data_IF_931123516939
#
_entry.id   IF_931123516939
#
_cell.length_a   1.000
_cell.length_b   1.000
_cell.length_c   1.000
_cell.angle_alpha   90.00
_cell.angle_beta   90.00
_cell.angle_gamma   90.00
#
_symmetry.space_group_name_H-M   'P 1'
#
loop_
_entity.id
_entity.type
_entity.pdbx_description
1 polymer ?
#
# COMPACT_ATOMS: atom_id res chain seq x y z
N UNK A 1 -9.86 -2.93 -10.19
CA UNK A 1 -8.83 -1.98 -10.43
C UNK A 1 -7.56 -2.76 -9.34
N UNK A 2 -6.39 -2.78 -10.36
CA UNK A 2 -5.23 -3.61 -9.58
C UNK A 2 -4.42 -2.87 -8.82
N UNK A 3 -3.92 -3.17 -7.53
CA UNK A 3 -3.17 -2.76 -6.85
C UNK A 3 -2.14 -3.17 -5.96
N UNK A 4 -0.88 -2.24 -5.68
CA UNK A 4 0.06 -3.62 -4.82
C UNK A 4 0.24 -2.42 -3.12
N UNK A 5 0.05 -3.51 -2.18
CA UNK A 5 0.48 -3.09 -0.99
C UNK A 5 1.33 -2.79 -0.49
N UNK A 6 1.74 -1.24 0.03
CA UNK A 6 3.12 -1.48 0.75
C UNK A 6 2.93 -1.51 2.02
N UNK A 7 3.76 -2.46 2.61
CA UNK A 7 3.83 -2.77 4.20
C UNK A 7 5.24 -3.18 5.13
N UNK A 8 4.85 -2.78 6.04
CA UNK A 8 6.25 -2.62 7.19
C UNK A 8 6.13 -3.39 8.67
N UNK A 9 4.74 -3.75 8.88
CA UNK A 9 4.52 -4.15 10.19
C UNK A 9 3.43 -5.53 10.32
N UNK A 10 2.58 -5.20 11.39
CA UNK A 10 1.56 -6.00 11.48
C UNK A 10 0.16 -6.63 10.37
N UNK A 11 0.54 -5.46 9.47
CA UNK A 11 -0.61 -5.59 8.24
C UNK A 11 -2.56 -5.40 8.93
N UNK A 12 -2.41 -5.33 10.06
CA UNK A 12 -3.76 -5.03 10.21
C UNK A 12 -4.41 -3.96 9.68
N UNK A 13 -4.25 -3.04 9.08
CA UNK A 13 -4.65 -2.32 7.58
C UNK A 13 -4.58 -3.06 6.44
N UNK A 14 -3.80 -3.91 6.15
CA UNK A 14 -3.77 -5.07 5.32
C UNK A 14 -5.03 -5.99 5.27
N UNK A 15 -5.09 -6.14 6.18
CA UNK A 15 -6.07 -7.57 6.52
C UNK A 15 -7.53 -6.50 6.07
N UNK A 16 -7.61 -5.55 6.53
CA UNK A 16 -9.33 -4.84 6.36
C UNK A 16 -9.03 -4.72 5.24
N UNK A 17 -8.02 -4.82 4.09
CA UNK A 17 -8.56 -4.45 2.59
C UNK A 17 -8.38 -5.62 2.15
N UNK A 18 -7.89 -6.94 2.67
CA UNK A 18 -7.91 -7.80 2.27
C UNK A 18 -9.71 -8.39 1.88
N UNK A 19 -10.13 -8.19 3.33
CA UNK A 19 -11.31 -8.60 4.04
C UNK A 19 -12.48 -7.79 3.10
N UNK A 20 -12.52 -6.41 2.43
CA UNK A 20 -12.83 -5.88 2.18
C UNK A 20 -13.14 -5.58 0.81
N UNK A 21 -11.67 -6.36 -0.11
CA UNK A 21 -11.52 -6.38 -1.57
C UNK A 21 -12.12 -6.37 -2.86
N UNK A 22 -13.28 -7.65 -2.48
CA UNK A 22 -14.54 -7.88 -3.55
C UNK A 22 -15.18 -6.72 -3.65
N UNK A 23 -15.84 -6.20 -2.00
CA UNK A 23 -16.81 -5.15 -1.88
C UNK A 23 -16.28 -3.42 -3.01
N UNK A 24 -15.18 -3.36 -2.96
CA UNK A 24 -14.34 -2.35 -3.71
C UNK A 24 -14.35 -2.62 -4.71
N UNK A 25 -14.22 -4.10 -5.60
CA UNK A 25 -13.14 -4.66 -6.51
C UNK A 25 -12.14 -4.13 -7.10
N UNK A 26 -11.31 -4.72 -6.00
CA UNK A 26 -9.78 -3.83 -5.85
C UNK A 26 -9.21 -5.30 -5.88
N UNK A 27 -8.35 -5.37 -7.12
CA UNK A 27 -7.39 -6.98 -7.46
C UNK A 27 -6.09 -6.44 -6.30
N UNK A 28 -5.69 -7.31 -5.38
CA UNK A 28 -4.56 -6.97 -4.66
C UNK A 28 -3.59 -8.06 -5.49
N UNK A 29 -2.31 -7.21 -6.21
CA UNK A 29 -1.57 -8.06 -7.26
C UNK A 29 -0.09 -8.21 -6.32
N UNK A 30 0.03 -7.65 -5.57
CA UNK A 30 1.23 -8.02 -4.42
C UNK A 30 1.23 -7.40 -3.60
N UNK A 31 1.70 -7.79 -2.39
CA UNK A 31 2.39 -7.17 -1.05
C UNK A 31 3.23 -6.90 -0.84
N UNK A 32 3.82 -5.87 -0.69
CA UNK A 32 6.02 -5.36 -0.77
C UNK A 32 5.67 -5.20 0.72
N UNK A 33 7.00 -5.23 1.29
CA UNK A 33 7.10 -4.97 2.70
C UNK A 33 8.69 -4.98 2.90
N UNK A 34 9.10 -3.78 3.28
CA UNK A 34 10.35 -3.65 3.39
C UNK A 34 11.19 -4.11 4.66
N UNK A 35 10.21 -5.00 5.03
CA UNK A 35 10.88 -5.83 6.48
C UNK A 35 10.73 -7.14 6.04
N UNK A 36 11.37 -8.28 6.60
CA UNK A 36 11.17 -9.97 6.32
C UNK A 36 10.28 -10.21 7.46
N UNK A 37 10.40 -9.38 8.78
CA UNK A 37 9.59 -9.99 9.42
C UNK A 37 8.26 -9.33 10.02
N UNK A 38 7.67 -8.69 8.90
CA UNK A 38 6.61 -8.14 8.93
C UNK A 38 5.39 -9.01 8.75
N UNK A 39 4.30 -8.94 10.23
CA UNK A 39 3.58 -9.98 10.29
C UNK A 39 2.51 -10.48 9.14
N UNK A 40 2.08 -8.83 8.72
CA UNK A 40 1.52 -8.90 7.41
C UNK A 40 1.73 -9.42 6.05
N UNK A 41 2.99 -10.05 6.37
CA UNK A 41 3.30 -10.85 5.24
C UNK A 41 2.50 -12.48 5.00
N UNK A 42 2.71 -12.79 6.76
CA UNK A 42 1.81 -14.09 6.89
C UNK A 42 0.33 -14.03 6.85
N UNK A 43 -0.43 -12.51 6.78
CA UNK A 43 -1.72 -12.15 6.26
C UNK A 43 -1.66 -12.15 4.96
N UNK A 44 -1.15 -11.84 3.95
CA UNK A 44 -1.34 -11.65 2.60
C UNK A 44 -0.69 -13.35 2.31
N UNK A 45 -0.18 -14.06 2.78
CA UNK A 45 0.05 -15.74 1.86
C UNK A 45 -0.57 -16.19 2.98
N UNK A 46 -1.43 -16.18 3.50
CA UNK A 46 -2.79 -16.87 3.94
C UNK A 46 -4.32 -16.59 3.51
N UNK A 47 -3.89 -15.11 2.57
CA UNK A 47 -4.82 -14.79 1.44
C UNK A 47 -4.58 -15.28 0.04
N UNK A 48 -3.25 -16.06 -0.17
CA UNK A 48 -2.59 -16.51 -1.23
C UNK A 48 -2.59 -15.21 -2.24
N UNK A 49 -2.39 -14.18 -1.88
CA UNK A 49 -1.60 -13.19 -2.37
C UNK A 49 -0.02 -13.39 -2.62
N UNK A 50 0.36 -12.58 -3.48
CA UNK A 50 2.00 -12.53 -4.06
C UNK A 50 2.49 -11.78 -3.06
N UNK A 51 3.75 -12.12 -2.56
CA UNK A 51 4.73 -11.24 -1.79
C UNK A 51 5.81 -10.83 -1.75
N UNK A 52 6.46 -9.82 -2.10
CA UNK A 52 7.55 -9.34 -2.30
C UNK A 52 8.51 -8.70 -1.36
N UNK A 53 9.82 -8.97 -0.85
CA UNK A 53 10.50 -8.56 0.34
C UNK A 53 11.87 -7.75 -0.62
N UNK A 54 11.83 -6.26 -0.22
CA UNK A 54 13.14 -5.07 -0.54
C UNK A 54 13.81 -5.13 0.70
N UNK A 55 14.96 -5.60 1.13
CA UNK A 55 15.58 -5.08 2.30
C UNK A 55 16.12 -3.99 2.26
N UNK A 56 15.93 -3.03 2.93
CA UNK A 56 16.92 -1.40 2.59
C UNK A 56 18.05 -1.60 2.60
N UNK A 57 18.56 -2.50 3.60
CA UNK A 57 20.29 -2.59 4.04
C UNK A 57 20.80 -2.75 2.60
N UNK A 58 20.51 -4.00 1.81
CA UNK A 58 21.26 -3.89 0.77
C UNK A 58 21.23 -2.74 -0.76
N UNK A 59 20.63 -1.46 -0.12
CA UNK A 59 21.19 -0.29 -1.25
C UNK A 59 21.42 0.68 -0.44
N UNK A 60 22.39 1.58 -1.64
CA UNK A 60 23.34 2.64 -1.07
C UNK A 60 22.31 4.11 -0.81
N UNK A 61 21.39 3.50 -1.13
CA UNK A 61 20.38 5.11 -1.55
C UNK A 61 19.23 4.98 -1.25
N UNK A 62 18.36 5.79 -0.80
CA UNK A 62 16.81 6.00 -1.06
C UNK A 62 16.38 5.31 -2.07
N UNK A 63 17.07 6.74 -3.00
CA UNK A 63 16.25 6.56 -4.55
C UNK A 63 17.02 4.68 -5.22
N UNK A 64 18.05 4.45 -4.36
CA UNK A 64 18.23 2.71 -5.48
C UNK A 64 17.48 2.00 -4.86
N UNK A 65 16.93 2.19 -3.54
CA UNK A 65 15.79 1.27 -3.21
C UNK A 65 14.68 1.75 -3.68
N UNK A 66 14.15 2.44 -3.97
CA UNK A 66 13.13 3.14 -4.21
C UNK A 66 12.99 3.16 -5.68
N UNK A 67 13.90 2.71 -6.69
CA UNK A 67 14.03 2.67 -8.17
C UNK A 67 14.00 1.18 -7.68
N UNK A 68 14.22 0.03 -7.29
CA UNK A 68 14.04 -1.18 -7.39
C UNK A 68 12.47 -1.49 -7.05
N UNK A 69 11.89 -1.29 -6.16
CA UNK A 69 10.85 -1.10 -5.71
C UNK A 69 9.92 -0.63 -6.67
N UNK A 70 10.03 0.81 -7.60
CA UNK A 70 9.47 0.93 -8.82
C UNK A 70 9.58 -0.36 -9.74
N UNK A 71 10.94 -0.87 -9.99
CA UNK A 71 11.03 -2.22 -10.99
C UNK A 71 10.17 -3.46 -10.70
N UNK A 72 9.88 -3.07 -9.70
CA UNK A 72 8.92 -4.90 -8.91
C UNK A 72 7.32 -4.07 -9.27
N UNK A 73 6.71 -3.04 -9.21
CA UNK A 73 5.43 -2.37 -9.36
C UNK A 73 5.59 -2.75 -10.69
N UNK A 74 6.32 -2.45 -11.59
CA UNK A 74 6.03 -2.13 -12.76
C UNK A 74 5.66 -4.13 -13.65
N UNK A 75 6.50 -4.54 -12.90
CA UNK A 75 5.90 -5.99 -13.00
C UNK A 75 4.66 -6.60 -13.00
N UNK A 76 3.78 -5.88 -11.87
CA UNK A 76 2.52 -6.62 -11.84
C UNK A 76 1.58 -5.57 -12.38
N UNK A 77 1.98 -4.06 -13.21
CA UNK A 77 0.86 -3.49 -14.16
C UNK A 77 -0.19 -3.04 -13.69
N UNK A 78 0.08 -2.74 -12.17
CA UNK A 78 -1.10 -2.21 -11.19
C UNK A 78 -1.23 -0.29 -11.69
N UNK A 79 -2.78 -0.10 -11.25
CA UNK A 79 -2.96 1.21 -11.28
C UNK A 79 -3.35 2.28 -9.83
N UNK A 80 -2.54 1.67 -8.64
CA UNK A 80 -2.92 1.92 -7.80
C UNK A 80 -2.04 1.25 -6.63
N UNK A 81 -0.97 2.45 -6.25
CA UNK A 81 -0.46 1.91 -4.79
C UNK A 81 -0.68 2.39 -3.35
N UNK A 82 -1.08 1.42 -2.36
CA UNK A 82 -1.73 1.54 -1.05
C UNK A 82 -0.37 1.49 -0.12
N UNK A 83 -0.44 2.65 0.96
CA UNK A 83 0.26 2.35 1.81
C UNK A 83 -0.01 1.90 2.99
N UNK A 84 -0.08 0.85 3.39
CA UNK A 84 -1.27 0.58 4.61
C UNK A 84 0.10 -0.20 5.83
N UNK A 85 0.40 1.26 6.73
CA UNK A 85 1.24 1.11 7.56
C UNK A 85 3.24 1.13 7.24
N UNK A 86 3.03 1.32 6.13
CA UNK A 86 4.63 1.63 5.46
C UNK A 86 5.50 2.60 5.78
N UNK A 87 6.30 1.98 6.95
CA UNK A 87 6.84 2.97 7.80
C UNK A 87 7.94 3.98 7.10
N UNK A 88 8.69 3.54 5.56
CA UNK A 88 9.73 4.70 5.25
C UNK A 88 9.22 5.60 4.24
N UNK A 89 9.94 6.78 4.32
CA UNK A 89 9.56 8.31 3.70
C UNK A 89 9.72 7.50 1.93
N UNK A 90 8.82 7.75 1.20
CA UNK A 90 8.84 7.51 -0.47
C UNK A 90 10.16 8.83 -0.77
N UNK A 91 10.96 8.55 -1.93
CA UNK A 91 11.47 10.00 -2.49
C UNK A 91 10.53 10.94 -3.60
N UNK A 92 10.92 11.23 -4.14
CA UNK A 92 10.60 12.23 -4.97
C UNK A 92 10.38 12.20 -6.51
N UNK A 93 11.82 10.75 -6.34
CA UNK A 93 11.57 10.06 -7.74
C UNK A 93 10.40 9.15 -7.46
N UNK A 94 10.02 8.30 -6.58
CA UNK A 94 8.93 7.46 -6.58
C UNK A 94 7.31 8.11 -6.28
N UNK A 95 7.19 9.39 -5.85
CA UNK A 95 6.23 10.40 -5.55
C UNK A 95 6.17 10.46 -7.00
N UNK A 96 7.09 11.18 -7.62
CA UNK A 96 6.65 12.00 -9.11
C UNK A 96 6.21 10.41 -10.44
N UNK A 97 7.38 9.40 -9.86
CA UNK A 97 6.87 8.10 -10.87
C UNK A 97 5.35 7.77 -11.18
N UNK A 98 4.85 8.34 -10.00
CA UNK A 98 3.57 7.46 -9.53
C UNK A 98 2.43 8.61 -8.81
N UNK A 99 2.98 9.66 -9.16
CA UNK A 99 1.68 10.97 -9.10
C UNK A 99 0.29 10.38 -9.19
N UNK A 100 -0.48 10.77 -7.83
CA UNK A 100 -1.88 10.84 -8.35
C UNK A 100 -2.55 8.94 -7.95
N UNK A 101 -1.87 8.22 -7.92
CA UNK A 101 -1.92 6.92 -7.69
C UNK A 101 -1.59 6.28 -6.66
N UNK A 102 -1.11 6.90 -5.33
CA UNK A 102 -0.31 6.50 -3.94
C UNK A 102 -1.62 7.16 -3.25
N UNK A 103 -2.62 6.07 -2.63
CA UNK A 103 -2.86 6.18 -1.26
C UNK A 103 -2.42 5.97 -0.18
N UNK A 104 -2.25 6.96 0.96
CA UNK A 104 -1.81 6.68 2.29
C UNK A 104 -2.58 5.87 3.49
N UNK A 105 -2.75 4.93 3.79
CA UNK A 105 -4.01 4.53 5.01
C UNK A 105 -3.14 4.84 6.62
N UNK A 106 -3.88 5.51 6.93
CA UNK A 106 -2.98 5.80 8.68
C UNK A 106 -4.10 4.78 9.56
N UNK A 107 -3.33 4.44 10.31
CA UNK A 107 -4.07 3.77 11.79
C UNK A 107 -4.65 5.35 12.58
N UNK A 108 -5.12 6.02 12.32
CA UNK A 108 -5.73 7.38 13.17
C UNK A 108 -7.07 7.77 12.57
N UNK A 109 -7.77 7.80 13.53
CA UNK A 109 -9.54 8.19 13.02
C UNK A 109 -9.36 10.06 12.36
N UNK A 110 -9.37 10.12 11.30
CA UNK A 110 -10.15 11.62 10.96
C UNK A 110 -11.19 11.66 10.71
N UNK A 111 -11.84 13.02 11.20
CA UNK A 111 -13.36 13.46 11.32
C UNK A 111 -14.15 13.23 10.09
N UNK A 112 -13.26 13.46 8.96
CA UNK A 112 -13.83 13.29 7.45
C UNK A 112 -12.61 12.72 6.43
N UNK A 113 -13.18 11.86 5.73
CA UNK A 113 -12.01 11.27 4.41
C UNK A 113 -12.24 13.20 3.82
N UNK A 114 -10.19 13.34 3.22
CA UNK A 114 -10.63 14.36 2.26
C UNK A 114 -11.54 13.88 1.36
N UNK A 115 -12.41 14.98 0.84
CA UNK A 115 -13.14 14.53 0.22
C UNK A 115 -12.95 13.97 -0.96
N UNK A 116 -12.01 13.73 -1.93
CA UNK A 116 -11.72 12.63 -2.99
C UNK A 116 -12.79 12.03 -3.71
N UNK A 117 -13.78 12.78 -4.28
CA UNK A 117 -14.68 11.50 -4.97
C UNK A 117 -14.54 10.34 -6.11
N UNK A 118 -13.15 10.64 -6.36
CA UNK A 118 -12.92 10.23 -7.44
C UNK A 118 -12.28 9.01 -7.14
N UNK A 119 -12.30 8.87 -5.66
CA UNK A 119 -11.70 7.47 -5.11
C UNK A 119 -12.24 7.17 -4.27
N UNK A 120 -13.46 6.86 -4.50
CA UNK A 120 -14.69 6.98 -3.65
C UNK A 120 -14.67 5.59 -2.53
N UNK A 121 -14.16 4.11 -3.84
CA UNK A 121 -13.92 3.20 -3.36
C UNK A 121 -13.24 2.67 -2.11
N UNK A 122 -11.82 2.91 -2.50
CA UNK A 122 -11.11 2.86 -1.52
C UNK A 122 -11.16 4.13 -0.02
N UNK A 123 -11.84 5.42 -0.04
CA UNK A 123 -12.49 5.70 0.95
C UNK A 123 -13.61 4.63 1.61
N UNK A 124 -14.17 3.94 1.03
CA UNK A 124 -15.39 3.30 1.24
C UNK A 124 -14.80 2.13 2.12
N UNK A 125 -13.75 1.31 1.53
CA UNK A 125 -12.82 0.65 1.78
C UNK A 125 -12.14 1.11 3.66
N UNK A 126 -11.93 2.27 3.44
CA UNK A 126 -11.12 2.87 4.94
C UNK A 126 -12.20 3.01 6.27
N UNK A 127 -13.78 3.43 5.75
CA UNK A 127 -14.61 3.26 6.40
C UNK A 127 -14.86 1.69 7.01
N UNK A 128 -14.84 0.57 6.16
CA UNK A 128 -15.43 0.05 7.14
C UNK A 128 -14.30 -0.73 7.59
N UNK A 129 -12.93 -0.08 7.84
CA UNK A 129 -11.58 -0.82 7.94
C UNK A 129 -11.41 -0.44 9.87
N UNK A 130 -12.74 0.60 10.37
CA UNK A 130 -13.05 1.27 11.25
C UNK A 130 -12.01 2.26 11.85
N UNK A 131 -11.99 3.68 11.35
CA UNK A 131 -11.04 4.55 12.22
C UNK A 131 -9.97 4.74 11.28
N UNK A 132 -9.75 4.45 9.93
CA UNK A 132 -8.66 4.31 8.68
C UNK A 132 -8.57 6.17 8.43
N UNK A 133 -7.77 6.38 8.12
CA UNK A 133 -7.47 7.66 7.32
C UNK A 133 -6.78 7.20 6.23
N UNK A 134 -7.34 7.99 5.18
CA UNK A 134 -7.00 8.06 3.59
C UNK A 134 -6.72 9.25 3.24
N UNK A 135 -5.50 9.26 2.67
CA UNK A 135 -5.42 10.25 1.46
C UNK A 135 -4.49 10.04 0.65
N UNK A 136 -4.03 10.99 -0.61
CA UNK A 136 -3.15 10.44 -1.57
C UNK A 136 -1.96 11.16 -1.15
N UNK A 137 -1.05 10.90 -2.28
CA UNK A 137 0.34 10.98 -1.27
C UNK A 137 0.97 12.14 -2.44
N UNK A 138 1.42 13.55 -2.72
CA UNK A 138 1.57 13.92 -3.36
C UNK A 138 3.05 14.43 -2.95
#
# INVERSE_FOLDING_TARGET
MKAVILISGNGSNLQSIIDNADRIDLQISCVISNNKNAFGLKRAESAKLQTAIIDPELYNSKEAFDRELISIIQQHGVELIVLAGYMRVLTPLFVSHYFGKILNIHPSLLPKFPGLNTHQRAIDASETAHGVSVHFVT
#
